data_IF_066582708676
#
_entry.id   IF_066582708676
#
_cell.length_a   1.000
_cell.length_b   1.000
_cell.length_c   1.000
_cell.angle_alpha   90.00
_cell.angle_beta   90.00
_cell.angle_gamma   90.00
#
_symmetry.space_group_name_H-M   'P 1'
#
loop_
_entity.id
_entity.type
_entity.pdbx_description
1 polymer ?
#
# COMPACT_ATOMS: atom_id res chain seq x y z
N UNK A 1 3.74 -26.37 -20.78
CA UNK A 1 4.57 -25.30 -19.93
C UNK A 1 4.19 -24.51 -18.98
N UNK A 2 4.75 -25.13 -17.16
CA UNK A 2 4.30 -24.83 -16.33
C UNK A 2 3.92 -23.20 -16.46
N UNK A 3 2.41 -23.09 -16.76
CA UNK A 3 1.71 -21.74 -15.90
C UNK A 3 1.54 -22.28 -14.59
N UNK A 4 2.18 -21.70 -13.16
CA UNK A 4 1.76 -21.19 -12.37
C UNK A 4 0.41 -20.47 -12.41
N UNK A 5 -0.95 -21.51 -11.68
CA UNK A 5 -2.01 -20.87 -12.04
C UNK A 5 -2.67 -19.40 -11.03
N UNK A 6 -1.86 -18.45 -11.44
CA UNK A 6 -1.67 -16.95 -10.69
C UNK A 6 -3.20 -16.71 -10.77
N UNK A 7 -3.98 -16.70 -11.58
CA UNK A 7 -5.42 -16.50 -12.18
C UNK A 7 -6.65 -17.12 -10.78
N UNK A 8 -5.72 -17.92 -9.94
CA UNK A 8 -6.46 -18.23 -8.76
C UNK A 8 -5.96 -18.15 -7.23
N UNK A 9 -5.17 -17.04 -7.28
CA UNK A 9 -5.00 -16.70 -6.11
C UNK A 9 -6.16 -15.91 -5.97
N UNK A 10 -6.48 -16.41 -4.06
CA UNK A 10 -7.83 -15.90 -3.49
C UNK A 10 -7.54 -14.57 -3.29
N UNK A 11 -6.29 -13.84 -3.01
CA UNK A 11 -5.86 -12.57 -2.69
C UNK A 11 -6.04 -11.41 -3.99
N UNK A 12 -6.14 -11.70 -5.11
CA UNK A 12 -5.78 -11.36 -6.79
C UNK A 12 -7.37 -11.15 -7.06
N UNK A 13 -8.43 -9.99 -7.75
CA UNK A 13 -9.40 -10.36 -8.13
C UNK A 13 -9.62 -10.86 -9.48
N UNK A 14 -9.90 -11.88 -9.48
CA UNK A 14 -10.84 -12.49 -11.07
C UNK A 14 -10.17 -11.56 -12.12
N UNK A 15 -10.16 -11.68 -13.11
CA UNK A 15 -10.99 -11.11 -14.05
C UNK A 15 -11.29 -12.14 -15.13
N UNK A 16 -13.05 -11.29 -14.95
CA UNK A 16 -13.72 -12.24 -16.20
C UNK A 16 -13.78 -11.73 -17.75
N UNK A 17 -13.11 -10.74 -17.83
CA UNK A 17 -13.28 -10.32 -18.97
C UNK A 17 -12.18 -8.84 -19.55
N UNK A 18 -11.56 -8.85 -20.81
CA UNK A 18 -10.59 -8.10 -20.91
C UNK A 18 -11.82 -7.55 -22.45
N UNK A 19 -12.06 -6.12 -22.89
CA UNK A 19 -12.55 -6.09 -24.11
C UNK A 19 -11.88 -4.09 -24.68
N UNK A 20 -11.58 -4.36 -26.03
CA UNK A 20 -11.55 -2.85 -25.97
C UNK A 20 -12.88 -2.27 -27.10
N UNK A 21 -13.29 -0.91 -26.60
CA UNK A 21 -14.63 -0.36 -26.87
C UNK A 21 -14.20 1.47 -26.67
N UNK A 22 -14.01 1.68 -28.29
CA UNK A 22 -14.13 3.50 -28.84
C UNK A 22 -12.89 3.54 -28.23
N UNK A 23 -11.68 3.18 -28.20
CA UNK A 23 -10.28 3.01 -28.08
C UNK A 23 -9.75 3.26 -26.81
N UNK A 24 -10.53 2.55 -25.79
CA UNK A 24 -10.49 2.31 -24.35
C UNK A 24 -10.55 1.02 -23.99
N UNK A 25 -9.53 0.60 -22.98
CA UNK A 25 -9.27 -1.01 -22.01
C UNK A 25 -10.20 -1.08 -21.44
N UNK A 26 -11.66 -2.13 -21.53
CA UNK A 26 -12.45 -2.25 -20.07
C UNK A 26 -11.85 -3.33 -19.61
N UNK A 27 -11.73 -3.55 -18.28
CA UNK A 27 -11.89 -4.82 -17.37
C UNK A 27 -12.54 -4.81 -17.00
N UNK A 28 -12.99 -6.35 -16.90
CA UNK A 28 -13.98 -6.72 -16.05
C UNK A 28 -14.12 -7.60 -14.60
N UNK A 29 -13.64 -7.21 -13.67
CA UNK A 29 -12.67 -8.14 -12.73
C UNK A 29 -13.88 -8.17 -11.59
N UNK A 30 -13.42 -9.05 -10.54
CA UNK A 30 -14.36 -9.25 -9.10
C UNK A 30 -14.27 -8.35 -8.38
N UNK A 31 -15.53 -7.88 -8.27
CA UNK A 31 -15.70 -7.06 -6.87
C UNK A 31 -15.62 -7.43 -5.51
N UNK A 32 -14.46 -6.80 -4.96
CA UNK A 32 -14.04 -7.03 -3.49
C UNK A 32 -15.38 -6.25 -2.74
N UNK A 33 -15.94 -6.70 -1.77
CA UNK A 33 -16.53 -5.76 -1.10
C UNK A 33 -15.92 -5.66 0.46
N UNK A 34 -15.39 -4.56 0.97
CA UNK A 34 -14.46 -4.20 1.75
C UNK A 34 -13.86 -2.56 1.76
N UNK A 35 -12.51 -2.45 2.55
CA UNK A 35 -12.34 -0.83 2.74
C UNK A 35 -10.92 -1.08 1.85
N UNK A 36 -10.99 -0.02 1.60
CA UNK A 36 -9.00 0.63 1.07
C UNK A 36 -8.57 0.59 2.35
N UNK A 37 -7.03 0.14 2.00
CA UNK A 37 -6.17 0.50 3.58
C UNK A 37 -6.28 2.19 3.76
N UNK A 38 -6.46 2.85 3.03
CA UNK A 38 -6.65 4.32 2.60
C UNK A 38 -7.76 5.00 3.39
N UNK A 39 -8.49 4.34 3.34
CA UNK A 39 -10.31 4.49 3.88
C UNK A 39 -10.19 4.13 5.49
N UNK A 40 -9.75 2.77 5.42
CA UNK A 40 -9.08 2.42 7.04
C UNK A 40 -8.48 3.46 7.90
N UNK A 41 -7.34 3.85 7.24
CA UNK A 41 -6.95 4.98 8.07
C UNK A 41 -7.59 6.19 7.89
N UNK A 42 -8.41 7.03 7.15
CA UNK A 42 -8.86 7.81 7.04
C UNK A 42 -9.90 7.88 8.38
N UNK A 43 -10.69 6.53 8.19
CA UNK A 43 -11.71 6.57 9.28
C UNK A 43 -11.44 5.62 11.07
N UNK A 44 -9.90 5.29 10.99
CA UNK A 44 -9.72 5.35 12.26
C UNK A 44 -8.10 5.57 12.38
N UNK A 45 -7.53 6.17 12.07
CA UNK A 45 -6.15 6.46 12.05
C UNK A 45 -5.14 5.99 11.65
N UNK A 46 -3.91 6.07 12.33
CA UNK A 46 -2.57 5.68 12.17
C UNK A 46 -3.06 4.03 12.17
N UNK A 47 -2.30 3.11 11.47
CA UNK A 47 -2.25 1.37 12.14
C UNK A 47 -0.87 1.43 13.41
N UNK A 48 -0.65 0.54 13.87
CA UNK A 48 -0.20 -0.40 15.04
C UNK A 48 1.07 -0.77 13.93
N UNK A 49 1.95 -0.95 14.96
CA UNK A 49 3.09 -2.12 14.57
C UNK A 49 2.79 -3.14 14.30
N UNK A 50 1.89 -3.52 14.78
CA UNK A 50 1.36 -5.10 14.97
C UNK A 50 0.08 -5.14 14.19
N UNK A 51 -0.53 -4.51 13.42
CA UNK A 51 -0.80 -4.41 12.30
C UNK A 51 -0.40 -3.88 10.85
N UNK A 52 0.82 -3.39 11.40
CA UNK A 52 1.85 -3.48 10.01
C UNK A 52 2.38 -4.28 9.91
N UNK A 53 2.81 -5.38 10.77
CA UNK A 53 3.27 -6.77 10.54
C UNK A 53 2.09 -8.02 10.68
N UNK A 54 0.98 -7.31 10.63
CA UNK A 54 -0.23 -8.29 10.20
C UNK A 54 -0.57 -8.33 8.71
N UNK A 55 -0.39 -7.39 8.16
CA UNK A 55 -0.13 -6.58 7.02
C UNK A 55 0.67 -6.93 5.35
N UNK A 56 1.94 -7.26 6.69
CA UNK A 56 2.77 -7.57 5.77
C UNK A 56 2.93 -9.01 5.45
N UNK A 57 2.63 -9.71 6.87
CA UNK A 57 2.24 -11.38 6.61
C UNK A 57 0.81 -11.59 5.88
N UNK A 58 0.15 -10.40 5.16
CA UNK A 58 -0.89 -11.26 5.24
C UNK A 58 -0.37 -11.04 3.37
N UNK A 59 0.34 -10.15 2.66
CA UNK A 59 0.66 -9.30 1.32
C UNK A 59 1.89 -10.10 1.07
N UNK A 60 2.75 -10.32 1.78
CA UNK A 60 4.60 -10.77 1.27
C UNK A 60 3.89 -12.32 0.40
N UNK A 61 3.18 -13.33 1.43
CA UNK A 61 2.81 -14.74 0.24
C UNK A 61 2.23 -14.68 -1.13
N UNK A 62 1.13 -12.93 -0.84
CA UNK A 62 1.00 -12.83 -2.17
C UNK A 62 1.95 -12.06 -3.37
N UNK A 63 2.44 -11.36 -2.82
CA UNK A 63 3.54 -10.40 -3.72
C UNK A 63 3.98 -12.03 -4.32
N UNK A 64 4.99 -12.70 -3.25
CA UNK A 64 5.33 -14.06 -4.00
C UNK A 64 5.01 -15.09 -5.12
N UNK A 65 4.32 -15.26 -4.91
CA UNK A 65 3.17 -15.99 -5.57
C UNK A 65 3.01 -15.23 -7.27
N UNK A 66 2.69 -14.01 -7.30
CA UNK A 66 2.59 -12.87 -8.09
C UNK A 66 3.86 -12.68 -8.97
N UNK A 67 5.12 -13.17 -8.21
CA UNK A 67 6.20 -12.70 -9.00
C UNK A 67 6.85 -14.07 -9.60
N UNK A 68 6.54 -14.80 -9.07
CA UNK A 68 6.88 -16.45 -9.19
C UNK A 68 5.98 -16.57 -10.53
N UNK A 69 4.98 -16.40 -10.65
CA UNK A 69 4.55 -15.97 -12.31
C UNK A 69 4.98 -15.09 -12.97
N UNK A 70 5.99 -14.79 -12.49
CA UNK A 70 6.64 -12.88 -13.85
C UNK A 70 5.76 -11.84 -13.46
N UNK A 71 5.11 -11.63 -12.82
CA UNK A 71 3.84 -10.72 -12.89
C UNK A 71 4.80 -9.65 -11.79
N UNK A 72 4.17 -8.41 -12.60
CA UNK A 72 4.89 -7.28 -11.14
C UNK A 72 3.74 -6.35 -10.79
N UNK A 73 3.00 -5.73 -9.48
CA UNK A 73 2.10 -5.13 -9.53
C UNK A 73 2.25 -3.66 -10.06
N UNK A 74 3.60 -2.76 -9.70
CA UNK A 74 3.59 -1.78 -10.17
C UNK A 74 2.73 -0.43 -9.56
N UNK A 75 1.95 -0.44 -8.36
CA UNK A 75 1.32 0.54 -8.23
C UNK A 75 0.58 0.04 -6.84
N UNK A 76 1.28 -0.54 -5.94
CA UNK A 76 0.94 -0.76 -4.24
C UNK A 76 0.97 0.33 -3.65
N UNK A 77 -0.02 0.55 -3.04
CA UNK A 77 -0.47 1.93 -2.34
C UNK A 77 -1.40 1.54 -1.34
N UNK A 78 -1.82 2.20 -0.11
CA UNK A 78 -3.22 1.96 0.61
C UNK A 78 -4.38 1.60 -0.65
N UNK A 79 -4.51 2.75 -1.51
CA UNK A 79 -5.71 3.02 -2.28
C UNK A 79 -5.78 1.40 -2.66
N UNK A 80 -4.98 0.62 -3.40
CA UNK A 80 -4.71 -0.53 -3.99
C UNK A 80 -5.00 -1.61 -3.31
N UNK A 81 -5.36 -1.63 -1.56
CA UNK A 81 -5.05 -2.97 -1.11
C UNK A 81 -6.37 -2.64 -0.37
N UNK A 82 -7.35 -3.29 -0.78
CA UNK A 82 -8.86 -3.74 -0.28
C UNK A 82 -9.00 -4.93 1.21
N UNK A 83 -9.16 -4.25 2.11
CA UNK A 83 -10.04 -5.40 3.25
C UNK A 83 -11.02 -5.84 3.02
N UNK A 84 -11.01 -7.02 2.49
CA UNK A 84 -12.32 -8.21 2.03
C UNK A 84 -13.21 -8.20 3.45
N UNK A 85 -14.49 -8.04 3.40
CA UNK A 85 -15.05 -7.84 4.46
C UNK A 85 -15.59 -9.70 4.90
N UNK A 86 -15.33 -10.15 4.30
CA UNK A 86 -16.26 -11.59 4.44
C UNK A 86 -14.88 -12.54 5.44
N UNK A 87 -13.83 -12.12 5.28
CA UNK A 87 -12.88 -12.91 5.96
C UNK A 87 -11.83 -11.88 6.69
N UNK A 88 -11.75 -10.81 6.17
CA UNK A 88 -10.79 -9.95 6.48
C UNK A 88 -9.01 -10.02 5.83
N UNK A 89 -9.22 -10.42 5.20
CA UNK A 89 -8.51 -10.80 3.99
C UNK A 89 -7.46 -9.40 2.94
N UNK A 90 -6.24 -9.34 3.15
CA UNK A 90 -6.23 -8.21 1.98
C UNK A 90 -6.06 -8.77 0.90
N UNK A 91 -6.50 -7.94 -0.02
CA UNK A 91 -7.14 -8.08 -1.50
C UNK A 91 -5.91 -6.94 -2.49
N UNK A 92 -4.93 -7.72 -2.97
CA UNK A 92 -4.27 -6.36 -4.31
C UNK A 92 -4.92 -6.07 -5.21
N UNK A 93 -5.40 -4.79 -5.55
CA UNK A 93 -6.71 -4.69 -6.65
C UNK A 93 -5.55 -3.85 -7.84
N UNK A 94 -6.37 -3.53 -8.75
CA UNK A 94 -5.93 -2.62 -9.66
C UNK A 94 -4.50 -2.49 -10.42
N UNK A 95 -4.03 -3.92 -10.85
CA UNK A 95 -2.30 -3.89 -11.20
C UNK A 95 -2.36 -3.17 -12.55
N UNK A 96 -1.86 -1.81 -12.05
CA UNK A 96 -1.57 -0.64 -13.18
C UNK A 96 -0.23 -0.80 -14.16
N UNK A 97 0.32 -2.01 -13.56
CA UNK A 97 1.37 -2.28 -14.40
C UNK A 97 1.33 -2.84 -15.55
N UNK A 98 -0.08 -3.45 -15.94
CA UNK A 98 -0.55 -4.35 -17.27
C UNK A 98 -0.82 -3.28 -18.32
N UNK A 99 -0.88 -2.22 -17.96
CA UNK A 99 -1.30 -0.75 -19.33
C UNK A 99 -0.33 -0.75 -19.47
N UNK A 100 0.98 -0.41 -19.07
CA UNK A 100 2.04 0.04 -19.05
C UNK A 100 2.65 -0.83 -19.99
N UNK A 101 2.58 -1.97 -19.89
CA UNK A 101 3.21 -3.25 -21.28
C UNK A 101 2.61 -3.37 -22.23
N UNK A 102 1.86 -2.97 -22.46
CA UNK A 102 0.83 -2.19 -24.23
C UNK A 102 1.68 -0.93 -24.49
N UNK A 103 2.15 -0.29 -23.78
CA UNK A 103 1.59 1.84 -24.03
C UNK A 103 3.26 1.60 -24.64
N UNK A 104 3.72 0.53 -25.85
CA UNK A 104 4.80 1.10 -26.53
C UNK A 104 4.57 1.56 -27.53
N UNK A 105 3.65 2.58 -27.64
CA UNK A 105 3.13 3.57 -28.23
C UNK A 105 4.52 4.74 -28.95
N UNK A 106 5.29 4.71 -29.52
CA UNK A 106 6.30 5.60 -30.51
C UNK A 106 5.65 7.11 -29.77
N UNK A 107 6.99 7.38 -29.48
CA UNK A 107 7.33 9.01 -29.92
C UNK A 107 6.55 9.97 -29.08
N UNK A 108 5.37 9.92 -28.20
CA UNK A 108 4.64 10.59 -27.42
C UNK A 108 5.62 10.76 -25.97
N UNK A 109 5.67 11.57 -25.65
CA UNK A 109 6.44 11.98 -24.19
C UNK A 109 5.19 11.94 -23.20
N UNK A 110 4.86 10.71 -22.94
CA UNK A 110 3.58 9.81 -22.17
C UNK A 110 4.12 10.30 -20.62
N UNK A 111 3.38 11.41 -20.05
CA UNK A 111 3.06 11.89 -18.48
C UNK A 111 3.45 10.52 -18.17
N UNK A 112 4.33 10.02 -17.58
CA UNK A 112 4.90 9.11 -16.41
C UNK A 112 3.66 8.89 -15.27
N UNK A 113 2.72 8.43 -15.29
CA UNK A 113 1.79 8.01 -14.69
C UNK A 113 2.18 7.16 -13.37
N UNK A 114 2.96 7.58 -12.55
CA UNK A 114 3.17 6.96 -11.20
C UNK A 114 2.59 7.56 -10.00
N UNK A 115 2.18 6.90 -8.95
CA UNK A 115 1.59 7.82 -8.02
C UNK A 115 2.51 7.95 -7.12
N UNK A 116 3.23 9.36 -7.05
CA UNK A 116 4.04 10.02 -6.75
C UNK A 116 4.15 9.54 -4.57
N UNK A 117 5.47 9.36 -4.21
CA UNK A 117 5.41 8.82 -3.09
C UNK A 117 5.05 7.29 -2.42
N UNK A 118 5.29 6.54 -3.65
CA UNK A 118 5.01 4.89 -4.13
C UNK A 118 6.02 4.23 -4.23
N UNK A 119 6.71 5.03 -5.68
CA UNK A 119 7.42 4.44 -6.62
C UNK A 119 9.10 4.27 -6.11
N UNK A 120 9.13 2.66 -6.54
CA UNK A 120 10.93 3.12 -6.44
C UNK A 120 11.70 3.41 -7.76
N UNK A 121 12.97 4.38 -7.44
CA UNK A 121 13.97 5.14 -8.29
C UNK A 121 13.91 3.68 -9.42
N UNK A 122 13.93 2.73 -9.54
CA UNK A 122 14.17 1.75 -10.73
C UNK A 122 12.86 1.69 -11.43
N UNK A 123 11.92 1.79 -10.95
CA UNK A 123 10.92 1.97 -11.42
C UNK A 123 10.84 3.15 -12.34
N UNK A 124 10.66 4.34 -11.72
CA UNK A 124 10.79 5.76 -12.28
C UNK A 124 11.83 5.78 -13.49
N UNK A 125 13.09 5.01 -13.61
CA UNK A 125 13.80 4.97 -14.37
C UNK A 125 13.59 3.81 -15.87
N UNK A 126 12.21 3.20 -15.54
CA UNK A 126 11.50 2.40 -16.41
C UNK A 126 12.17 1.00 -16.70
N UNK A 127 12.61 0.42 -15.61
CA UNK A 127 13.11 -0.94 -15.56
C UNK A 127 12.49 -1.36 -14.02
N UNK A 128 11.34 -1.77 -13.79
CA UNK A 128 10.70 -1.93 -12.78
C UNK A 128 10.81 -3.90 -12.20
N UNK A 129 10.92 -4.11 -11.42
CA UNK A 129 11.43 -5.45 -10.75
C UNK A 129 10.46 -5.88 -9.75
N UNK A 130 10.91 -6.91 -8.88
CA UNK A 130 10.36 -7.48 -8.12
C UNK A 130 10.83 -6.97 -6.93
N UNK A 131 12.14 -6.37 -6.34
CA UNK A 131 12.03 -4.99 -5.31
C UNK A 131 11.41 -3.54 -5.36
N UNK A 132 11.07 -3.32 -6.52
CA UNK A 132 10.42 -2.37 -7.36
C UNK A 132 8.76 -2.88 -5.92
N UNK A 133 8.02 -3.68 -6.17
CA UNK A 133 6.77 -4.17 -5.54
C UNK A 133 7.04 -3.98 -4.00
N UNK A 134 8.52 -4.47 -3.52
CA UNK A 134 8.22 -4.70 -1.97
C UNK A 134 8.75 -2.91 -1.86
N UNK A 135 9.30 -2.53 -2.12
CA UNK A 135 9.76 -0.96 -1.97
C UNK A 135 8.32 -0.09 -1.74
N UNK A 136 7.33 -0.43 -2.83
CA UNK A 136 6.17 0.17 -3.01
C UNK A 136 4.98 -0.32 -1.53
N UNK A 137 5.45 -1.67 -1.27
CA UNK A 137 5.06 -1.98 -0.10
C UNK A 137 5.36 -1.16 1.36
N UNK A 138 6.77 -1.59 1.68
CA UNK A 138 7.38 -0.55 2.57
C UNK A 138 6.87 0.57 3.07
N UNK A 139 6.84 1.37 1.82
CA UNK A 139 6.70 3.00 1.93
C UNK A 139 5.34 3.12 1.99
N UNK A 140 4.37 1.94 1.36
CA UNK A 140 2.91 1.39 2.13
C UNK A 140 2.57 1.45 3.59
N UNK A 141 3.55 0.64 4.10
CA UNK A 141 3.59 0.40 5.70
C UNK A 141 4.14 1.69 6.27
N UNK A 142 5.11 1.88 5.76
CA UNK A 142 5.57 3.71 6.67
C UNK A 142 4.22 4.73 6.54
N UNK A 143 3.92 4.83 5.62
CA UNK A 143 2.53 5.84 5.56
C UNK A 143 1.46 5.34 6.35
N UNK A 144 1.36 4.56 6.72
CA UNK A 144 -0.25 4.01 7.43
C UNK A 144 0.29 3.90 8.62
N UNK A 145 1.52 3.82 9.47
CA UNK A 145 2.01 4.20 10.55
C UNK A 145 2.34 5.30 11.03
N UNK A 146 2.59 6.11 9.94
CA UNK A 146 3.20 7.73 10.47
C UNK A 146 2.25 8.64 10.17
N UNK A 147 0.94 8.31 9.07
CA UNK A 147 -0.09 9.14 8.70
C UNK A 147 0.51 10.10 7.77
N UNK A 148 2.09 10.08 7.39
CA UNK A 148 2.20 10.75 6.35
C UNK A 148 2.03 10.51 5.30
N UNK A 149 1.00 11.46 4.39
CA UNK A 149 0.43 11.05 3.08
C UNK A 149 1.64 11.68 2.02
N UNK A 150 1.72 11.76 0.97
CA UNK A 150 1.70 12.81 0.20
C UNK A 150 1.02 13.29 -0.58
N UNK A 151 1.10 15.04 0.21
CA UNK A 151 0.36 15.81 -0.37
C UNK A 151 0.97 16.48 -1.57
N UNK A 152 -0.17 16.85 -2.77
CA UNK A 152 -0.10 17.98 -4.15
C UNK A 152 -0.61 19.17 -3.22
N UNK A 153 0.32 20.28 -3.81
CA UNK A 153 -0.39 21.23 -3.11
C UNK A 153 -1.43 22.16 -4.54
N UNK A 154 -2.08 22.97 -4.35
CA UNK A 154 -2.87 23.96 -5.32
C UNK A 154 -2.18 24.16 -6.44
N UNK A 155 -0.65 24.34 -6.63
CA UNK A 155 -0.29 24.41 -7.82
C UNK A 155 0.39 23.37 -8.78
N UNK A 156 0.14 22.20 -7.56
CA UNK A 156 0.77 21.00 -8.30
C UNK A 156 2.06 20.61 -7.89
N UNK A 157 2.20 20.95 -7.00
CA UNK A 157 3.71 20.52 -6.01
C UNK A 157 3.47 19.31 -5.22
N UNK A 158 4.46 18.42 -5.30
CA UNK A 158 4.07 17.44 -4.19
C UNK A 158 5.36 17.60 -3.22
N UNK A 159 4.34 17.35 -2.11
CA UNK A 159 4.81 17.96 -0.76
C UNK A 159 4.97 16.35 0.07
N UNK A 160 6.25 15.82 0.71
CA UNK A 160 6.31 14.41 0.79
C UNK A 160 7.31 14.56 2.22
N UNK A 161 6.98 14.70 3.59
CA UNK A 161 7.70 14.87 4.20
C UNK A 161 8.96 13.48 4.84
N UNK A 162 8.10 12.21 4.17
CA UNK A 162 9.13 10.81 4.06
C UNK A 162 10.07 10.80 3.38
N UNK A 163 10.07 11.22 1.85
CA UNK A 163 10.87 11.26 0.86
C UNK A 163 11.89 12.76 0.59
N UNK A 164 11.56 13.88 1.79
CA UNK A 164 12.06 15.03 1.62
C UNK A 164 14.23 14.01 2.54
N UNK A 165 14.98 13.40 2.38
CA UNK A 165 16.18 13.54 2.87
C UNK A 165 16.52 13.96 3.89
N UNK A 166 16.03 15.16 4.15
CA UNK A 166 16.41 16.10 5.01
C UNK A 166 15.70 15.13 6.66
N UNK A 167 14.89 14.63 6.45
CA UNK A 167 13.13 14.71 7.37
C UNK A 167 13.35 12.99 7.69
N UNK A 168 14.04 12.71 7.10
CA UNK A 168 13.53 11.00 6.79
C UNK A 168 13.42 10.67 8.49
N UNK A 169 14.52 10.00 9.00
CA UNK A 169 14.98 9.64 10.30
C UNK A 169 14.28 10.40 11.00
N UNK A 170 14.02 11.78 11.36
CA UNK A 170 12.73 12.86 12.31
C UNK A 170 11.50 12.30 12.37
N UNK A 171 11.14 11.85 11.24
CA UNK A 171 9.26 11.68 11.02
C UNK A 171 9.32 10.39 11.44
N UNK A 172 10.63 9.26 11.64
CA UNK A 172 10.56 7.77 11.85
C UNK A 172 10.48 8.11 13.19
N UNK A 173 11.70 8.96 13.68
CA UNK A 173 11.96 8.93 15.43
C UNK A 173 10.35 9.34 15.47
N UNK A 174 9.76 10.73 15.36
CA UNK A 174 8.51 11.23 15.73
C UNK A 174 7.68 10.45 16.37
N UNK A 175 7.25 9.21 14.90
CA UNK A 175 6.33 8.54 14.91
C UNK A 175 6.52 7.32 16.54
N UNK A 176 8.07 7.02 16.05
CA UNK A 176 7.74 5.53 17.37
C UNK A 176 7.88 6.73 18.85
N UNK A 177 8.11 7.85 19.35
CA UNK A 177 8.12 8.43 20.41
C UNK A 177 6.96 8.84 20.85
N UNK A 178 5.45 8.96 20.07
CA UNK A 178 4.28 9.18 20.18
C UNK A 178 3.22 7.96 20.82
N UNK A 179 3.80 6.37 20.10
CA UNK A 179 3.64 5.95 20.44
C UNK A 179 3.85 5.30 22.22
N UNK A 180 5.82 5.48 22.47
CA UNK A 180 5.82 5.19 23.58
C UNK A 180 5.27 6.09 25.07
N UNK A 181 4.93 7.20 24.45
CA UNK A 181 4.17 7.93 25.51
C UNK A 181 3.10 7.50 26.06
N UNK A 182 2.26 6.80 25.07
CA UNK A 182 0.57 6.55 25.38
C UNK A 182 0.67 4.94 26.14
N UNK A 183 1.82 4.32 25.70
CA UNK A 183 2.29 2.85 26.48
C UNK A 183 2.65 3.52 28.30
N UNK A 184 3.29 4.53 28.39
CA UNK A 184 3.76 4.87 29.81
C UNK A 184 2.14 5.95 30.00
N UNK A 185 1.83 6.12 29.92
CA UNK A 185 0.60 6.77 30.23
C UNK A 185 -0.75 5.76 30.71
N UNK A 186 -0.82 4.69 29.74
CA UNK A 186 -1.82 3.35 30.11
C UNK A 186 -1.20 2.42 31.63
N UNK A 187 0.04 2.27 31.89
CA UNK A 187 1.17 1.56 32.40
C UNK A 187 0.98 2.83 34.02
N UNK A 188 0.55 4.06 33.99
CA UNK A 188 0.83 4.88 34.88
C UNK A 188 -0.73 5.05 35.42
N UNK A 189 -2.11 4.71 34.46
CA UNK A 189 -3.16 5.06 34.88
C UNK A 189 -3.51 3.52 35.67
N UNK A 190 -3.27 2.37 35.38
CA UNK A 190 -3.97 0.94 36.14
C UNK A 190 -2.75 0.70 37.68
N UNK A 191 -1.44 1.82 37.80
CA UNK A 191 -0.91 1.89 40.03
C UNK A 191 -1.79 2.41 40.82
N UNK A 192 -3.00 3.59 39.97
CA UNK A 192 -3.27 4.46 40.89
C UNK A 192 -4.67 4.32 41.41
N UNK A 193 -5.69 3.20 41.43
CA UNK A 193 -6.68 2.62 41.89
C UNK A 193 -6.87 1.53 42.66
N UNK A 194 -5.47 1.22 43.49
CA UNK A 194 -5.80 0.17 44.55
C UNK A 194 -5.19 1.03 46.11
N UNK A 195 -5.13 2.36 46.47
CA UNK A 195 -4.73 2.80 47.50
C UNK A 195 -5.90 3.45 47.65
N UNK A 196 -7.04 3.25 48.50
CA UNK A 196 -7.88 4.12 48.40
C UNK A 196 -9.57 3.00 48.88
N UNK A 197 -8.80 1.93 49.68
CA UNK A 197 -9.91 1.70 50.84
C UNK A 197 -9.70 0.72 51.93
N UNK A 198 -9.51 0.99 53.11
CA UNK A 198 -9.11 0.16 54.32
C UNK A 198 -9.32 0.92 55.53
N UNK A 199 -10.49 1.09 55.91
CA UNK A 199 -10.75 1.58 57.46
C UNK A 199 -9.51 1.23 58.27
#
# INVERSE_FOLDING_TARGET
RDSTNWENIPQIPTLYASFTFQNSLYLVQQFIEGMNLFEEYEARGRFSEAEILKLLQDLLPVLQLVHDAKILHRDIKPDNIMRRKSDGKLVLIDFGGVKQANTTMQGATGTVLYTSGYVALEQMLGKPNRTSDLYSLAATCVRLLTGCFPETDAYGDLHDELYDTSQFFLAMARSVATTGQECERSIGAGARSHVADGS
#
